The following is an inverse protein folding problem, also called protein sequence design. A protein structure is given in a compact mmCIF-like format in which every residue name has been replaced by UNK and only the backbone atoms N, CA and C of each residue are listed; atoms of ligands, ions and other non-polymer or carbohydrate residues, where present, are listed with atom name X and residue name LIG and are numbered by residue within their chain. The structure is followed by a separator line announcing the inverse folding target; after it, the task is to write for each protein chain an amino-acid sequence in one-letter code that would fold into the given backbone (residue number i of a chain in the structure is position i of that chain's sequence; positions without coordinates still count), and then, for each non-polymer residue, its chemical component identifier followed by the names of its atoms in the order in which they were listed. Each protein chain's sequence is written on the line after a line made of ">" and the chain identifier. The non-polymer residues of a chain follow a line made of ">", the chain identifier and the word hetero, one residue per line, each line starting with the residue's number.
data_IF_805067940248
#
_entry.id   IF_805067940248
#
_cell.length_a   1.000
_cell.length_b   1.000
_cell.length_c   1.000
_cell.angle_alpha   90.00
_cell.angle_beta   90.00
_cell.angle_gamma   90.00
#
_symmetry.space_group_name_H-M   'P 1'
#
loop_
_entity.id
_entity.type
_entity.pdbx_description
1 polymer ?
#
# COMPACT_ATOMS: atom_id res chain seq x y z
N UNK A 1 -9.84 -15.32 15.91
CA UNK A 1 -9.70 -15.79 14.89
C UNK A 1 -9.37 -15.07 13.35
N UNK A 2 -8.60 -14.64 13.03
CA UNK A 2 -8.88 -13.54 12.00
C UNK A 2 -9.05 -14.65 10.68
N UNK A 3 -10.21 -13.60 9.64
CA UNK A 3 -10.70 -14.30 8.76
C UNK A 3 -10.11 -13.00 7.92
N UNK A 4 -9.09 -13.54 6.66
CA UNK A 4 -8.46 -12.48 5.76
C UNK A 4 -9.70 -12.98 4.66
N UNK A 5 -10.03 -12.27 4.28
CA UNK A 5 -10.70 -11.98 2.77
C UNK A 5 -11.03 -10.76 2.17
N UNK A 6 -10.62 -10.13 1.44
CA UNK A 6 -10.91 -9.41 0.37
C UNK A 6 -10.55 -9.66 -0.90
N UNK A 7 -11.82 -10.41 -1.26
CA UNK A 7 -11.43 -11.05 -2.93
C UNK A 7 -11.86 -10.37 -3.63
N UNK A 8 -11.22 -8.95 -4.21
CA UNK A 8 -12.10 -8.43 -5.14
C UNK A 8 -12.37 -9.15 -6.32
N UNK A 9 -13.58 -10.37 -6.42
CA UNK A 9 -13.83 -11.56 -7.76
C UNK A 9 -13.99 -10.24 -9.06
N UNK A 10 -12.52 -10.14 -9.90
CA UNK A 10 -13.26 -9.53 -11.16
C UNK A 10 -12.93 -10.24 -12.17
N UNK A 11 -13.81 -11.01 -12.82
CA UNK A 11 -13.46 -11.70 -13.66
C UNK A 11 -12.83 -11.63 -15.21
N UNK A 12 -12.02 -10.27 -15.34
CA UNK A 12 -11.72 -10.06 -16.22
C UNK A 12 -9.97 -10.26 -16.46
N UNK A 13 -9.12 -10.08 -15.58
CA UNK A 13 -8.24 -10.51 -15.58
C UNK A 13 -7.36 -11.58 -15.74
N UNK A 14 -7.68 -11.80 -17.09
CA UNK A 14 -7.57 -13.51 -17.45
C UNK A 14 -6.41 -13.22 -18.78
N UNK A 15 -5.23 -13.09 -18.12
CA UNK A 15 -4.00 -14.15 -19.17
C UNK A 15 -2.64 -12.82 -18.91
N UNK A 16 -2.70 -11.56 -19.05
CA UNK A 16 -1.33 -10.70 -19.51
C UNK A 16 -0.68 -10.09 -18.06
N UNK A 17 -1.43 -9.85 -17.12
CA UNK A 17 -1.14 -9.29 -15.69
C UNK A 17 -0.32 -10.47 -14.50
N UNK A 18 -0.43 -11.72 -14.90
CA UNK A 18 -0.30 -12.57 -14.25
C UNK A 18 0.93 -13.10 -14.65
N UNK A 19 1.84 -13.11 -15.86
CA UNK A 19 3.23 -13.13 -16.05
C UNK A 19 4.24 -11.94 -15.88
N UNK A 20 3.74 -11.11 -15.66
CA UNK A 20 4.57 -9.73 -15.76
C UNK A 20 4.70 -9.48 -14.10
N UNK A 21 3.65 -10.12 -12.93
CA UNK A 21 3.95 -10.31 -11.51
C UNK A 21 5.02 -11.02 -11.06
N UNK A 22 4.67 -12.10 -11.88
CA UNK A 22 5.51 -13.64 -11.67
C UNK A 22 7.04 -13.71 -12.13
N UNK A 23 7.74 -12.52 -13.25
CA UNK A 23 9.45 -12.19 -13.63
C UNK A 23 9.60 -11.04 -12.88
N UNK A 24 8.97 -10.51 -11.66
CA UNK A 24 10.28 -9.41 -10.72
C UNK A 24 10.66 -10.40 -9.70
N UNK A 25 10.74 -11.63 -9.09
CA UNK A 25 11.16 -12.08 -8.22
C UNK A 25 11.83 -13.13 -8.51
N UNK A 26 13.34 -13.42 -7.64
CA UNK A 26 14.00 -14.94 -7.85
C UNK A 26 12.80 -15.77 -6.63
N UNK A 27 11.39 -16.71 -7.59
CA UNK A 27 10.82 -17.15 -6.83
C UNK A 27 11.23 -18.78 -6.39
N UNK A 28 12.17 -18.86 -6.90
CA UNK A 28 13.00 -20.52 -7.20
C UNK A 28 12.68 -21.88 -5.58
N UNK A 29 12.65 -21.11 -4.39
CA UNK A 29 12.71 -21.94 -3.69
C UNK A 29 11.16 -22.57 -2.68
N UNK A 30 10.38 -20.95 -3.07
CA UNK A 30 8.82 -20.93 -2.16
C UNK A 30 7.89 -21.49 -3.19
N UNK A 31 6.21 -22.44 -2.02
CA UNK A 31 5.35 -22.50 -3.15
C UNK A 31 4.24 -21.77 -2.59
N UNK A 32 4.61 -20.90 -1.80
CA UNK A 32 3.61 -19.77 -1.07
C UNK A 32 4.01 -18.52 -1.11
N UNK A 33 2.95 -17.77 -1.69
CA UNK A 33 3.01 -16.21 -2.14
C UNK A 33 1.76 -15.68 -1.98
N UNK A 34 1.80 -14.56 -2.08
CA UNK A 34 0.67 -13.43 -1.61
C UNK A 34 0.34 -12.48 -2.77
N UNK A 35 -0.93 -12.41 -3.29
CA UNK A 35 -1.12 -11.41 -4.57
C UNK A 35 -1.80 -10.10 -3.76
N UNK A 36 -1.32 -8.92 -4.70
CA UNK A 36 -1.24 -7.73 -4.02
C UNK A 36 -2.06 -6.82 -4.88
N UNK A 37 -3.93 -6.73 -5.21
CA UNK A 37 -4.24 -6.28 -5.84
C UNK A 37 -4.24 -4.78 -6.11
N UNK A 38 -3.40 -4.24 -6.58
CA UNK A 38 -3.09 -2.43 -6.41
C UNK A 38 -4.53 -1.30 -7.17
N UNK A 39 -5.03 -2.38 -8.01
CA UNK A 39 -6.29 -1.79 -7.90
C UNK A 39 -7.22 -1.59 -7.41
N UNK A 40 -7.67 -2.16 -6.65
CA UNK A 40 -8.38 -2.61 -5.61
C UNK A 40 -8.41 -1.19 -4.49
N UNK A 41 -7.09 -1.39 -3.85
CA UNK A 41 -6.51 -0.22 -3.07
C UNK A 41 -6.63 0.98 -3.81
N UNK A 42 -6.16 1.49 -5.16
CA UNK A 42 -6.67 2.76 -5.84
C UNK A 42 -8.05 3.16 -6.04
N UNK A 43 -9.01 2.26 -6.40
CA UNK A 43 -10.55 2.49 -6.27
C UNK A 43 -11.37 2.56 -4.96
N UNK A 44 -10.51 1.91 -3.56
CA UNK A 44 -10.96 2.00 -2.75
C UNK A 44 -10.58 3.64 -2.48
N UNK A 45 -9.62 3.92 -2.54
CA UNK A 45 -8.89 5.37 -2.15
C UNK A 45 -10.14 6.68 -3.11
N UNK A 46 -9.95 6.29 -4.53
CA UNK A 46 -10.75 7.26 -5.38
C UNK A 46 -12.52 6.84 -4.65
N UNK A 47 -13.01 5.84 -4.17
CA UNK A 47 -14.39 5.78 -4.02
C UNK A 47 -14.66 6.67 -2.72
N UNK A 48 -13.52 6.83 -1.69
CA UNK A 48 -13.59 7.23 -0.38
C UNK A 48 -13.35 8.90 -0.78
N UNK A 49 -12.58 9.49 -1.48
CA UNK A 49 -12.30 10.37 -1.52
C UNK A 49 -13.75 11.45 -2.11
N UNK A 50 -13.87 10.66 -3.33
CA UNK A 50 -15.54 11.26 -3.99
C UNK A 50 -16.69 11.11 -2.58
N UNK A 51 -16.66 9.84 -1.50
CA UNK A 51 -17.64 10.26 -0.50
C UNK A 51 -17.37 11.30 0.66
N UNK A 52 -16.29 11.55 0.47
CA UNK A 52 -16.09 12.73 1.53
C UNK A 52 -15.51 14.33 1.56
N UNK A 53 -15.10 14.24 -0.08
CA UNK A 53 -15.12 15.71 0.03
C UNK A 53 -13.97 16.22 0.33
N UNK A 54 -12.77 15.21 1.06
CA UNK A 54 -11.90 15.76 1.62
C UNK A 54 -10.72 15.18 1.88
N UNK A 55 -9.13 15.58 2.07
CA UNK A 55 -8.21 14.86 1.29
C UNK A 55 -8.22 13.75 2.47
N UNK A 56 -7.67 12.61 1.99
CA UNK A 56 -7.56 11.30 2.78
C UNK A 56 -6.10 11.22 2.74
N UNK A 57 -5.89 10.22 3.75
CA UNK A 57 -4.55 9.85 4.52
C UNK A 57 -4.42 8.36 4.53
N UNK A 58 -4.13 7.60 3.70
CA UNK A 58 -4.11 6.39 3.62
C UNK A 58 -2.92 6.25 4.85
N UNK A 59 -3.39 5.47 5.84
CA UNK A 59 -2.70 4.81 6.73
C UNK A 59 -2.24 3.40 6.49
N UNK A 60 -0.85 3.40 6.42
CA UNK A 60 0.17 2.12 5.66
C UNK A 60 0.86 1.54 6.23
N UNK A 61 0.96 1.81 8.00
CA UNK A 61 2.21 1.02 8.88
C UNK A 61 2.10 -0.35 8.67
N UNK A 62 2.99 -0.82 9.71
CA UNK A 62 3.21 -2.28 9.58
C UNK A 62 3.66 -2.29 7.94
N UNK A 63 4.59 -1.95 7.30
CA UNK A 63 4.71 -2.58 6.30
C UNK A 63 3.11 -2.69 5.11
N UNK A 64 2.39 -1.85 5.08
CA UNK A 64 1.11 -1.43 4.80
C UNK A 64 -0.34 -2.60 5.55
N UNK A 65 -0.19 -2.90 6.47
CA UNK A 65 -0.27 -4.06 7.01
C UNK A 65 -0.45 -5.35 6.33
N UNK A 66 1.06 -5.42 6.00
CA UNK A 66 1.81 -6.64 4.78
C UNK A 66 1.57 -6.88 3.65
N UNK A 67 0.95 -5.75 3.34
CA UNK A 67 0.63 -5.48 1.59
C UNK A 67 1.77 -5.16 0.98
N UNK A 68 3.41 -4.24 1.13
CA UNK A 68 4.35 -3.93 0.99
C UNK A 68 4.27 -2.52 0.46
N UNK A 69 4.80 -1.79 1.57
CA UNK A 69 4.34 -0.30 2.14
C UNK A 69 5.30 0.23 0.71
N UNK A 70 6.20 -0.02 -0.39
CA UNK A 70 6.21 0.98 -1.16
C UNK A 70 5.80 1.08 -2.45
N UNK A 71 4.91 -0.22 -2.18
CA UNK A 71 4.01 -0.59 -4.15
C UNK A 71 3.19 0.14 -3.38
N UNK A 72 2.61 -0.03 -1.92
CA UNK A 72 1.08 0.78 -1.51
C UNK A 72 1.22 1.45 -1.40
N UNK A 73 2.04 2.43 -1.02
CA UNK A 73 2.63 3.98 -1.17
C UNK A 73 2.22 4.88 -2.23
N UNK A 74 2.60 4.38 -3.46
CA UNK A 74 3.20 5.08 -4.69
C UNK A 74 1.20 4.82 -5.20
N UNK A 75 0.79 3.68 -5.15
CA UNK A 75 -0.62 3.46 -5.68
C UNK A 75 -1.36 4.23 -5.13
N UNK A 76 -1.07 4.43 -3.67
CA UNK A 76 -1.93 5.82 -2.66
C UNK A 76 -1.89 7.02 -3.08
N UNK A 77 -0.72 7.30 -3.56
CA UNK A 77 0.10 8.34 -3.69
C UNK A 77 -0.69 8.82 -5.48
N UNK A 78 -1.12 7.78 -6.27
CA UNK A 78 -1.27 7.72 -7.58
C UNK A 78 -2.92 7.87 -7.65
N UNK A 79 -3.45 7.18 -6.85
CA UNK A 79 -5.25 7.34 -6.38
C UNK A 79 -5.62 8.82 -5.81
N UNK A 80 -4.66 9.86 -5.51
CA UNK A 80 -5.02 10.77 -4.49
C UNK A 80 -4.69 10.97 -3.46
N UNK A 81 -4.41 10.25 -2.33
CA UNK A 81 -3.81 10.27 -1.16
C UNK A 81 -2.93 11.50 -0.79
N UNK A 82 -3.46 12.33 -0.62
CA UNK A 82 -2.44 13.69 -0.26
C UNK A 82 -1.26 12.91 1.39
N UNK A 83 -1.68 11.86 1.99
CA UNK A 83 -1.46 12.07 3.26
C UNK A 83 -0.95 10.57 3.46
N UNK A 84 0.24 10.04 4.03
CA UNK A 84 0.38 8.53 4.66
C UNK A 84 0.86 8.84 5.58
N UNK A 85 -0.21 7.90 6.59
CA UNK A 85 0.02 7.20 8.18
C UNK A 85 0.88 6.63 8.18
N UNK A 86 2.06 6.51 9.17
CA UNK A 86 3.12 5.72 9.41
C UNK A 86 3.11 5.23 11.07
N UNK A 87 3.52 4.39 11.29
CA UNK A 87 3.67 3.96 13.23
C UNK A 87 5.25 4.54 13.53
N UNK A 88 5.96 4.41 12.91
CA UNK A 88 7.26 4.77 13.47
C UNK A 88 8.20 5.39 12.45
N UNK A 89 9.18 6.22 12.87
CA UNK A 89 10.12 7.38 12.31
C UNK A 89 10.30 6.85 10.61
N UNK A 90 11.55 5.35 11.04
CA UNK A 90 12.12 4.31 10.65
C UNK A 90 11.27 4.27 9.21
N UNK A 91 9.80 4.00 8.76
CA UNK A 91 9.27 3.51 7.86
C UNK A 91 8.56 5.03 7.17
N UNK A 92 8.79 6.42 7.93
CA UNK A 92 8.81 7.74 7.10
C UNK A 92 9.93 7.79 6.38
N UNK A 93 11.10 7.68 7.00
CA UNK A 93 12.98 7.78 6.28
C UNK A 93 12.61 6.97 5.05
N UNK A 94 11.94 5.34 5.59
CA UNK A 94 12.18 4.55 4.13
C UNK A 94 11.21 5.42 2.73
N UNK A 95 10.00 5.65 3.57
CA UNK A 95 9.44 6.05 2.22
C UNK A 95 9.84 7.76 1.59
N UNK A 96 10.31 8.17 2.35
CA UNK A 96 11.10 9.43 1.83
C UNK A 96 12.39 9.03 0.78
N UNK A 97 13.55 8.56 1.42
CA UNK A 97 14.25 7.46 0.26
C UNK A 97 13.70 6.90 -0.50
N UNK A 98 12.62 6.35 -1.14
CA UNK A 98 11.96 5.65 -2.12
C UNK A 98 11.45 6.46 -2.90
N UNK A 99 11.50 8.22 -2.49
CA UNK A 99 11.04 9.28 -2.96
C UNK A 99 9.40 9.66 -3.05
N UNK A 100 8.76 8.89 -1.98
CA UNK A 100 7.39 9.76 -1.79
C UNK A 100 7.27 10.77 -1.65
N UNK A 101 6.23 11.46 -2.21
CA UNK A 101 6.23 13.25 -2.72
C UNK A 101 4.93 13.52 -1.75
N UNK A 102 3.66 12.60 -1.48
CA UNK A 102 2.97 12.85 -0.53
C UNK A 102 3.05 12.85 1.13
N UNK A 103 2.40 14.30 1.83
CA UNK A 103 2.81 14.09 3.48
C UNK A 103 2.66 13.27 3.93
N UNK A 104 3.83 12.79 5.04
CA UNK A 104 4.18 11.57 5.44
C UNK A 104 3.52 11.82 7.30
N UNK A 105 3.12 11.62 8.05
CA UNK A 105 2.91 11.61 9.19
C UNK A 105 3.14 10.12 10.16
N UNK A 106 3.81 10.43 10.93
CA UNK A 106 4.16 9.34 12.25
C UNK A 106 3.47 9.64 13.34
N UNK A 107 2.35 8.54 12.96
CA UNK A 107 1.44 8.57 14.22
C UNK A 107 1.96 8.09 15.49
N UNK A 108 2.89 7.57 15.45
CA UNK A 108 3.22 6.53 16.73
C UNK A 108 4.17 8.23 17.28
N UNK A 109 4.77 7.80 18.96
CA UNK A 109 5.14 8.65 19.82
C UNK A 109 6.88 8.40 19.11
N UNK A 110 7.60 9.95 18.55
CA UNK A 110 8.88 9.96 18.50
C UNK A 110 9.15 10.59 20.02
N UNK A 111 10.17 10.20 19.91
CA UNK A 111 11.14 10.22 20.96
C UNK A 111 12.44 11.99 20.51
N UNK A 112 11.73 13.26 21.57
CA UNK A 112 12.60 13.84 20.99
C UNK A 112 14.03 13.83 21.33
N UNK A 113 15.21 12.67 21.62
CA UNK A 113 16.30 13.00 21.95
C UNK A 113 17.03 11.44 20.78
N UNK A 114 17.21 11.48 19.78
CA UNK A 114 16.97 10.32 18.83
C UNK A 114 18.66 10.50 18.40
#
# INVERSE_FOLDING_TARGET
>A
MFKYAWICKNPDLKGMARRAILQAMDTKPYSTWLEIDLGAIKNNIKQLKAMTGTRLMAVIKANAYGHGVLTVAKAAEQAGASWLGVARMEEALNLRAAGIKSEVMVLGYTSPVM
#
